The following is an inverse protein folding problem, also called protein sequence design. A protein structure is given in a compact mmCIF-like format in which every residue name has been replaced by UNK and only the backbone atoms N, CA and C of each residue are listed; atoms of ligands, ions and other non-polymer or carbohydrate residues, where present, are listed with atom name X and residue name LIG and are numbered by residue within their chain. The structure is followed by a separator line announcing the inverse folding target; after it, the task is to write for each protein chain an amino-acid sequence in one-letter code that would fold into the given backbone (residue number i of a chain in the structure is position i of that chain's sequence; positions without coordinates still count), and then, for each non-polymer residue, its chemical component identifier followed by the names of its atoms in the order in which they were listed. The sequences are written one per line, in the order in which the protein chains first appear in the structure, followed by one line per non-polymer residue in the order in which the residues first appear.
data_IF_415857883535
#
_entry.id   IF_415857883535
#
_cell.length_a   1.000
_cell.length_b   1.000
_cell.length_c   1.000
_cell.angle_alpha   90.00
_cell.angle_beta   90.00
_cell.angle_gamma   90.00
#
_symmetry.space_group_name_H-M   'P 1'
#
loop_
_entity.id
_entity.type
_entity.pdbx_description
1 polymer ?
#
# COMPACT_ATOMS: atom_id res chain seq x y z
N UNK A 1 10.52 -1.07 11.39
CA UNK A 1 10.03 -0.22 10.09
C UNK A 1 9.34 0.27 9.99
N UNK A 2 9.46 1.04 9.25
CA UNK A 2 8.65 2.36 9.01
C UNK A 2 7.51 2.40 7.49
N UNK A 3 6.33 2.83 7.42
CA UNK A 3 6.22 2.05 5.92
C UNK A 3 5.30 3.31 5.35
N UNK A 4 5.28 3.55 4.33
CA UNK A 4 4.32 4.55 3.73
C UNK A 4 3.39 3.90 2.81
N UNK A 5 2.45 3.70 2.49
CA UNK A 5 1.52 3.36 1.40
C UNK A 5 1.12 4.25 0.37
N UNK A 6 1.88 3.76 -0.91
CA UNK A 6 0.34 4.30 -2.11
C UNK A 6 -0.59 3.71 -2.78
N UNK A 7 -1.78 3.91 -2.68
CA UNK A 7 -2.81 3.18 -3.35
C UNK A 7 -3.93 3.37 -3.97
N UNK A 8 -4.75 3.32 -4.26
CA UNK A 8 -5.99 3.22 -5.32
C UNK A 8 -7.28 2.47 -4.60
N UNK A 9 -7.62 2.83 -3.51
CA UNK A 9 -8.59 2.09 -2.45
C UNK A 9 -9.31 1.56 -3.27
N UNK A 10 -9.49 0.19 -3.79
CA UNK A 10 -10.79 -0.28 -3.47
C UNK A 10 -10.62 -1.39 -2.51
N UNK A 11 -11.26 -2.57 -2.79
CA UNK A 11 -11.23 -3.50 -1.39
C UNK A 11 -10.20 -4.22 -1.09
N UNK A 12 -9.61 -4.37 -2.31
CA UNK A 12 -8.43 -5.05 -1.99
C UNK A 12 -7.13 -4.79 -1.59
N UNK A 13 -7.09 -3.26 -1.88
CA UNK A 13 -6.32 -2.34 -0.97
C UNK A 13 -6.62 -2.19 0.13
N UNK A 14 -8.06 -2.06 1.05
CA UNK A 14 -8.55 -2.08 1.86
C UNK A 14 -8.30 -3.01 2.84
N UNK A 15 -8.13 -4.18 2.19
CA UNK A 15 -7.69 -5.11 2.93
C UNK A 15 -6.17 -5.22 3.71
N UNK A 16 -5.00 -4.61 2.22
CA UNK A 16 -3.96 -4.20 2.69
C UNK A 16 -3.52 -3.53 3.82
N UNK A 17 -4.39 -2.51 3.48
CA UNK A 17 -4.24 -1.11 4.45
C UNK A 17 -4.82 -1.41 6.18
N UNK A 18 -5.82 -2.46 6.28
CA UNK A 18 -6.26 -2.98 7.35
C UNK A 18 -4.91 -3.73 7.69
N UNK A 19 -4.42 -4.49 7.02
CA UNK A 19 -3.07 -5.41 7.36
C UNK A 19 -1.80 -4.68 8.05
N UNK A 20 -1.75 -4.01 6.84
CA UNK A 20 -0.90 -2.59 7.84
C UNK A 20 -1.00 -2.03 9.16
N UNK A 21 -1.90 -1.38 9.07
CA UNK A 21 -2.77 -1.31 10.37
C UNK A 21 -2.92 -1.83 12.04
N UNK A 22 -2.85 -3.34 11.46
CA UNK A 22 -2.82 -3.95 12.22
C UNK A 22 -1.38 -4.24 13.16
N UNK A 23 -0.85 -4.51 11.94
CA UNK A 23 0.84 -4.74 12.18
C UNK A 23 1.00 -3.02 12.89
N UNK A 24 0.49 -1.67 12.51
CA UNK A 24 0.80 -0.96 13.39
C UNK A 24 0.15 -1.20 15.20
N UNK A 25 -0.80 -1.31 14.78
CA UNK A 25 -1.08 -1.26 16.40
C UNK A 25 -0.42 -2.56 17.31
N UNK A 26 0.12 -3.52 16.78
CA UNK A 26 1.21 -4.88 17.17
C UNK A 26 2.40 -4.20 17.86
N UNK A 27 2.57 -3.10 17.06
CA UNK A 27 4.00 -2.73 17.05
C UNK A 27 5.09 -3.07 16.22
N UNK A 28 4.71 -3.70 15.51
CA UNK A 28 5.32 -4.72 14.35
C UNK A 28 6.32 -3.94 13.09
N UNK A 29 4.97 -2.30 12.86
CA UNK A 29 5.50 -1.67 12.09
C UNK A 29 4.97 -0.38 12.63
N UNK A 30 5.00 0.69 11.95
CA UNK A 30 5.13 2.29 12.12
C UNK A 30 4.47 2.63 10.58
N UNK A 31 3.21 3.08 10.35
CA UNK A 31 2.26 3.18 9.27
C UNK A 31 2.49 4.97 9.49
N UNK A 32 3.37 5.69 8.76
CA UNK A 32 3.59 7.45 8.42
C UNK A 32 2.53 7.87 8.07
N UNK A 33 2.14 7.75 6.63
CA UNK A 33 1.44 8.09 6.14
C UNK A 33 0.68 7.15 4.66
N UNK A 34 -0.69 7.81 4.12
CA UNK A 34 -0.74 7.03 3.16
C UNK A 34 -1.12 8.13 2.20
N UNK A 35 -0.71 7.62 0.93
CA UNK A 35 -1.17 8.81 -0.53
C UNK A 35 -1.82 7.72 -1.66
N UNK A 36 -2.20 8.57 -2.00
CA UNK A 36 -3.46 7.60 -2.95
C UNK A 36 -3.23 8.22 -4.63
N UNK A 37 -3.12 7.55 -5.64
CA UNK A 37 -3.18 7.59 -6.87
C UNK A 37 -4.96 8.12 -7.45
N UNK A 38 -5.09 8.25 -8.81
CA UNK A 38 -6.50 7.77 -9.44
C UNK A 38 -6.06 5.82 -9.82
N UNK A 39 -7.25 5.64 -9.96
CA UNK A 39 -7.24 4.32 -10.36
C UNK A 39 -8.80 3.98 -10.85
N UNK A 40 -9.80 3.37 -10.41
CA UNK A 40 -10.84 2.99 -10.90
C UNK A 40 -11.83 4.24 -10.03
N UNK A 41 -11.01 5.35 -9.63
CA UNK A 41 -12.22 6.12 -8.74
C UNK A 41 -10.57 7.53 -8.89
N UNK A 42 -11.18 8.25 -8.96
CA UNK A 42 -10.26 10.04 -8.82
C UNK A 42 -9.53 9.84 -7.60
N UNK A 43 -8.33 10.25 -7.39
CA UNK A 43 -7.03 10.67 -6.58
C UNK A 43 -7.68 11.11 -5.27
N UNK A 44 -8.66 12.07 -5.15
CA UNK A 44 -9.49 12.93 -4.01
C UNK A 44 -10.08 11.64 -3.45
N UNK A 45 -10.91 11.04 -3.98
CA UNK A 45 -12.21 10.21 -3.81
C UNK A 45 -11.55 8.74 -3.18
N UNK A 46 -10.09 8.20 -3.85
CA UNK A 46 -9.38 7.15 -3.25
C UNK A 46 -8.91 7.70 -1.95
N UNK A 47 -8.54 8.95 -1.93
CA UNK A 47 -8.16 9.53 -0.95
C UNK A 47 -8.89 9.60 0.82
N UNK A 48 -10.12 9.75 0.24
CA UNK A 48 -11.30 9.63 0.93
C UNK A 48 -11.64 8.07 1.81
N UNK A 49 -11.78 7.22 0.71
CA UNK A 49 -11.61 6.12 1.46
C UNK A 49 -10.41 5.27 1.88
N UNK A 50 -9.05 5.50 1.25
CA UNK A 50 -8.04 5.21 2.56
C UNK A 50 -8.45 6.00 4.24
N UNK A 51 -8.63 7.04 3.94
CA UNK A 51 -8.79 7.89 5.03
C UNK A 51 -10.25 7.41 6.20
N UNK A 52 -10.76 6.95 5.55
CA UNK A 52 -12.65 5.58 6.14
C UNK A 52 -11.67 4.60 6.55
N UNK A 53 -11.29 3.58 5.80
CA UNK A 53 -10.58 2.73 5.95
C UNK A 53 -9.57 2.96 7.79
N UNK A 54 -8.67 3.49 7.30
CA UNK A 54 -7.77 4.46 8.72
C UNK A 54 -8.43 4.59 10.12
N UNK A 55 -10.10 4.78 9.35
CA UNK A 55 -10.82 5.35 10.88
C UNK A 55 -11.61 4.20 11.14
N UNK A 56 -12.07 3.41 10.13
CA UNK A 56 -12.78 2.00 10.61
C UNK A 56 -11.68 1.17 11.70
N UNK A 57 -10.39 1.18 11.28
CA UNK A 57 -9.32 0.18 11.79
C UNK A 57 -8.85 0.87 12.55
N UNK A 58 -9.16 2.31 13.35
CA UNK A 58 -9.00 2.69 14.98
C UNK A 58 -7.62 3.45 14.83
N UNK A 59 -7.41 3.89 13.46
CA UNK A 59 -6.27 5.05 13.37
C UNK A 59 -6.32 6.07 12.66
N UNK A 60 -7.12 6.77 12.74
CA UNK A 60 -7.22 8.18 12.40
C UNK A 60 -6.74 9.33 11.95
N UNK A 61 -5.32 8.98 12.85
CA UNK A 61 -4.14 10.21 13.59
C UNK A 61 -3.64 9.95 11.79
N UNK A 62 -3.44 9.31 11.24
CA UNK A 62 -2.10 8.70 10.32
C UNK A 62 -2.58 9.76 9.02
N UNK A 63 -1.61 10.75 8.60
CA UNK A 63 -1.89 11.76 7.49
C UNK A 63 -2.45 10.93 6.60
N UNK A 64 -3.35 11.29 5.37
CA UNK A 64 -4.01 10.92 3.93
C UNK A 64 -3.87 11.69 3.29
N UNK A 65 -2.84 11.74 2.47
CA UNK A 65 -2.79 13.50 1.25
C UNK A 65 -3.22 12.58 -0.04
N UNK A 66 -3.78 13.32 -1.24
CA UNK A 66 -4.68 12.78 -2.25
C UNK A 66 -3.09 13.47 -3.40
N UNK A 67 -2.55 12.38 -3.85
CA UNK A 67 -1.69 11.98 -4.99
C UNK A 67 -2.23 12.77 -5.96
N UNK A 68 -1.71 12.01 -7.64
CA UNK A 68 -1.39 12.58 -8.90
C UNK A 68 -2.71 11.72 -9.47
N UNK A 69 -3.80 12.08 -10.32
CA UNK A 69 -4.55 11.57 -11.20
C UNK A 69 -3.64 11.25 -12.36
N UNK A 70 -3.99 9.97 -12.84
CA UNK A 70 -3.30 9.32 -13.47
C UNK A 70 -3.70 9.49 -15.27
N UNK A 71 -2.58 10.07 -16.06
CA UNK A 71 -2.31 10.82 -17.15
C UNK A 71 -3.69 9.88 -18.17
N UNK A 72 -4.25 10.78 -18.66
CA UNK A 72 -5.46 10.16 -19.51
C UNK A 72 -6.54 9.13 -19.20
N UNK A 73 -6.28 8.58 -17.51
CA UNK A 73 -7.64 7.41 -17.15
C UNK A 73 -8.65 8.35 -16.56
N UNK A 74 -9.88 7.94 -17.02
CA UNK A 74 -10.99 8.28 -16.35
C UNK A 74 -11.74 7.16 -15.52
N UNK A 75 -11.89 8.40 -13.99
CA UNK A 75 -11.96 7.41 -12.94
C UNK A 75 -13.98 7.81 -13.14
N UNK A 76 -14.34 6.47 -12.72
CA UNK A 76 -15.49 6.22 -12.68
C UNK A 76 -15.85 6.89 -10.56
N UNK A 77 -17.53 7.76 -10.65
CA UNK A 77 -17.83 8.26 -9.37
C UNK A 77 -17.83 7.11 -8.48
N UNK A 78 -18.61 6.09 -9.34
CA UNK A 78 -18.92 4.93 -8.46
C UNK A 78 -18.26 3.50 -7.99
N UNK A 79 -17.01 3.72 -8.18
CA UNK A 79 -15.91 2.93 -8.07
C UNK A 79 -15.42 2.84 -6.67
N UNK A 80 -14.90 1.77 -6.14
CA UNK A 80 -13.60 2.06 -4.54
C UNK A 80 -14.45 1.18 -3.60
N UNK A 81 -14.98 1.58 -2.54
CA UNK A 81 -15.57 0.85 -1.44
C UNK A 81 -16.52 0.08 -1.70
N UNK A 82 -16.85 -0.36 -2.53
CA UNK A 82 -18.43 -0.87 -2.71
C UNK A 82 -19.69 -0.42 -2.29
N UNK A 83 -20.25 -0.50 -1.18
CA UNK A 83 -21.65 -0.32 -1.01
C UNK A 83 -21.53 0.53 0.76
N UNK A 84 -19.97 0.93 0.70
CA UNK A 84 -19.83 1.61 2.01
C UNK A 84 -20.60 3.21 1.77
N UNK A 85 -20.63 3.57 2.73
CA UNK A 85 -21.22 5.20 2.59
C UNK A 85 -19.90 5.83 3.22
N UNK A 86 -18.93 6.53 2.80
CA UNK A 86 -17.66 7.12 2.97
C UNK A 86 -17.90 8.50 3.17
N UNK A 87 -17.45 8.92 4.89
CA UNK A 87 -18.36 10.35 5.37
C UNK A 87 -16.95 10.90 4.51
N UNK A 88 -16.95 12.16 4.04
CA UNK A 88 -16.15 13.37 3.72
C UNK A 88 -15.19 13.39 5.21
N UNK A 89 -14.01 13.29 5.18
CA UNK A 89 -12.92 14.70 5.73
C UNK A 89 -12.13 14.88 5.20
N UNK A 90 -10.79 15.75 6.06
CA UNK A 90 -10.16 16.62 5.77
C UNK A 90 -8.97 15.11 5.00
N UNK A 91 -8.68 15.23 4.00
CA UNK A 91 -7.09 15.08 3.12
C UNK A 91 -6.22 15.95 2.93
N UNK A 92 -4.74 15.71 2.94
CA UNK A 92 -3.95 17.06 2.00
C UNK A 92 -4.07 16.84 0.85
N UNK A 93 -3.16 17.56 0.34
CA UNK A 93 -2.76 17.67 -0.93
C UNK A 93 -1.15 18.09 -1.48
N UNK A 94 -0.52 17.70 -0.21
CA UNK A 94 0.22 17.75 -0.33
C UNK A 94 1.47 16.67 0.20
N UNK A 95 1.05 15.59 -0.88
CA UNK A 95 1.64 13.96 -0.95
C UNK A 95 2.75 13.67 -1.05
N UNK A 96 3.85 14.79 -1.72
CA UNK A 96 5.52 14.55 -1.91
C UNK A 96 5.68 15.32 -0.63
N UNK A 97 5.11 16.45 -0.10
CA UNK A 97 6.08 16.49 0.99
C UNK A 97 6.05 15.82 2.37
N UNK A 98 4.66 14.80 2.58
CA UNK A 98 4.51 14.09 3.57
C UNK A 98 5.72 13.15 3.19
N UNK A 99 5.61 12.42 1.83
CA UNK A 99 7.03 11.18 1.59
C UNK A 99 8.78 12.03 2.13
N UNK A 100 8.58 13.14 1.48
CA UNK A 100 9.68 13.87 1.79
C UNK A 100 10.21 13.95 3.29
N UNK A 101 8.88 13.91 3.97
CA UNK A 101 9.45 14.60 5.72
C UNK A 101 9.85 12.88 6.10
N UNK A 102 9.31 11.66 5.93
CA UNK A 102 9.33 10.38 5.76
C UNK A 102 10.52 9.91 5.62
N UNK A 103 11.42 10.65 4.29
CA UNK A 103 12.66 10.50 4.23
C UNK A 103 13.43 11.33 4.55
N UNK A 104 13.03 12.48 5.18
CA UNK A 104 14.23 12.97 6.18
C UNK A 104 14.25 12.51 7.51
N UNK A 105 13.54 11.64 7.82
CA UNK A 105 13.67 11.13 9.44
C UNK A 105 14.76 9.45 9.23
N UNK A 106 14.96 9.19 7.84
CA UNK A 106 15.76 7.97 7.20
C UNK A 106 15.29 7.74 6.51
N UNK A 107 15.84 6.55 5.64
CA UNK A 107 15.28 5.76 4.61
C UNK A 107 15.69 4.30 4.65
N UNK A 108 16.55 3.87 5.85
CA UNK A 108 17.25 2.41 5.91
C UNK A 108 15.94 1.51 6.84
N UNK A 109 15.01 2.38 7.41
CA UNK A 109 14.06 1.06 7.93
C UNK A 109 12.76 1.79 7.56
N UNK A 110 12.70 2.41 5.78
CA UNK A 110 11.09 3.40 5.51
C UNK A 110 11.30 2.00 4.24
N UNK A 111 10.09 1.53 4.70
CA UNK A 111 9.27 0.65 3.21
C UNK A 111 8.00 1.62 2.59
N UNK A 112 8.32 2.21 1.09
CA UNK A 112 7.13 2.31 0.40
C UNK A 112 6.42 1.10 -0.01
N UNK A 113 5.06 0.74 0.30
CA UNK A 113 4.05 0.01 -0.71
C UNK A 113 3.46 0.64 -1.79
N UNK A 114 3.52 0.50 -2.90
CA UNK A 114 2.73 1.18 -4.17
C UNK A 114 1.40 -0.17 -4.53
N UNK A 115 0.39 -0.14 -4.23
CA UNK A 115 -0.13 -1.05 -4.79
C UNK A 115 -1.13 -0.90 -5.68
N UNK A 116 -1.22 0.86 -5.88
CA UNK A 116 -1.88 1.41 -7.31
C UNK A 116 -0.88 1.51 -8.58
N UNK A 117 -1.42 2.84 -9.32
CA UNK A 117 -0.21 3.13 -10.60
C UNK A 117 0.94 3.76 -9.86
N UNK A 118 2.28 3.94 -10.71
CA UNK A 118 3.48 4.46 -10.11
C UNK A 118 3.67 6.02 -10.63
N UNK A 119 2.43 6.58 -10.47
CA UNK A 119 2.29 8.13 -11.10
C UNK A 119 3.12 8.97 -9.88
N UNK A 120 2.46 8.71 -8.67
CA UNK A 120 3.38 9.80 -7.84
C UNK A 120 4.76 9.35 -7.01
N UNK A 121 4.94 7.54 -7.70
CA UNK A 121 6.22 7.40 -7.61
C UNK A 121 7.02 8.15 -8.59
N UNK A 122 6.81 8.12 -9.67
CA UNK A 122 7.27 8.91 -11.08
C UNK A 122 7.44 10.52 -11.07
N UNK A 123 6.45 10.97 -10.44
CA UNK A 123 6.65 12.16 -9.80
C UNK A 123 7.11 12.67 -8.82
N UNK A 124 7.93 11.92 -8.06
CA UNK A 124 8.90 11.98 -6.79
C UNK A 124 9.81 12.21 -7.49
N UNK A 125 10.09 10.83 -8.26
CA UNK A 125 11.75 10.80 -8.61
C UNK A 125 12.04 12.11 -9.33
N UNK A 126 11.25 13.17 -10.13
CA UNK A 126 11.43 14.24 -10.78
C UNK A 126 11.65 15.56 -9.64
N UNK A 127 10.61 14.86 -8.52
CA UNK A 127 10.57 16.71 -7.20
C UNK A 127 11.40 16.66 -6.27
N UNK A 128 11.83 15.36 -6.20
CA UNK A 128 12.38 15.26 -4.80
C UNK A 128 13.67 14.06 -5.17
N UNK A 129 14.36 13.87 -5.95
CA UNK A 129 15.45 13.08 -6.74
C UNK A 129 16.27 12.68 -5.82
N UNK A 130 16.65 13.35 -4.87
CA UNK A 130 17.42 13.32 -3.38
C UNK A 130 17.17 12.58 -2.42
N UNK A 131 15.58 12.49 -2.47
CA UNK A 131 15.25 11.59 -1.93
C UNK A 131 14.61 10.18 -1.97
N UNK A 132 14.31 10.11 -3.34
CA UNK A 132 13.74 8.99 -3.96
C UNK A 132 14.85 8.38 -4.72
N UNK A 133 16.08 8.98 -4.38
CA UNK A 133 17.69 8.03 -4.55
C UNK A 133 18.14 7.54 -3.12
N UNK A 134 17.32 7.90 -2.11
CA UNK A 134 17.75 7.28 -0.72
C UNK A 134 17.26 6.31 -0.68
N UNK A 135 15.88 6.15 -0.85
CA UNK A 135 14.73 4.82 -0.23
C UNK A 135 15.62 3.77 -0.72
N UNK A 136 15.31 2.83 0.13
CA UNK A 136 15.79 1.65 0.35
C UNK A 136 14.78 0.05 -0.48
N UNK A 137 13.54 0.51 -0.12
CA UNK A 137 12.63 -0.40 0.03
C UNK A 137 11.38 -0.13 -0.71
N UNK A 138 11.51 -0.51 -1.66
CA UNK A 138 10.03 -0.21 -2.40
C UNK A 138 9.65 -1.70 -3.11
N UNK A 139 7.90 -1.83 -2.65
CA UNK A 139 7.27 -2.74 -3.23
C UNK A 139 5.94 -2.44 -3.70
N UNK A 140 6.13 -2.97 -5.16
CA UNK A 140 5.00 -2.89 -6.16
C UNK A 140 4.31 -3.96 -6.22
N UNK A 141 3.20 -3.73 -6.43
CA UNK A 141 1.69 -4.60 -6.90
C UNK A 141 2.24 -4.39 -8.12
N UNK A 142 2.26 -5.54 -9.00
CA UNK A 142 2.11 -5.79 -10.39
C UNK A 142 1.44 -5.12 -11.22
N UNK A 143 0.20 -5.64 -10.80
CA UNK A 143 -0.96 -4.86 -11.44
C UNK A 143 -1.40 -3.36 -11.38
N UNK A 144 -0.66 -2.52 -10.90
CA UNK A 144 -0.88 -1.46 -10.63
C UNK A 144 0.34 -0.87 -11.62
N UNK A 145 1.58 -1.87 -12.65
CA UNK A 145 2.63 -1.42 -13.57
C UNK A 145 1.65 -1.20 -14.83
N UNK A 146 0.83 -1.10 -15.02
CA UNK A 146 -0.27 -1.68 -16.23
C UNK A 146 -1.39 -0.54 -16.45
N UNK A 147 -1.41 0.39 -14.91
CA UNK A 147 -2.26 1.41 -15.06
C UNK A 147 -1.62 2.82 -15.54
N UNK A 148 -0.41 2.98 -15.63
CA UNK A 148 0.33 3.62 -15.57
C UNK A 148 1.55 3.69 -16.38
N UNK A 149 1.80 3.10 -17.81
CA UNK A 149 2.77 2.56 -18.06
C UNK A 149 4.06 3.93 -18.44
N UNK A 150 3.53 5.20 -18.61
CA UNK A 150 4.36 6.36 -18.82
C UNK A 150 5.13 6.42 -17.53
N UNK A 151 4.43 6.23 -16.09
CA UNK A 151 5.39 6.37 -14.95
C UNK A 151 5.48 5.37 -14.51
N UNK A 152 5.03 4.02 -14.84
CA UNK A 152 6.31 2.56 -14.89
C UNK A 152 7.44 2.64 -15.32
N UNK A 153 7.86 2.94 -16.53
CA UNK A 153 8.83 3.26 -17.56
C UNK A 153 10.02 3.89 -16.73
N UNK A 154 9.55 5.31 -16.61
CA UNK A 154 9.97 6.41 -15.67
C UNK A 154 10.69 5.69 -14.30
N UNK A 155 9.98 4.85 -13.58
CA UNK A 155 9.92 4.69 -11.93
C UNK A 155 11.44 3.21 -12.28
N UNK A 156 10.90 2.46 -13.50
CA UNK A 156 11.74 1.37 -13.90
C UNK A 156 12.88 1.38 -14.47
N UNK A 157 13.17 2.59 -15.27
CA UNK A 157 14.64 3.06 -15.88
C UNK A 157 15.29 3.63 -15.04
N UNK A 158 14.83 4.61 -14.19
CA UNK A 158 15.60 5.96 -13.17
C UNK A 158 15.36 5.52 -11.82
N UNK A 159 15.51 4.49 -11.16
CA UNK A 159 15.00 4.24 -9.92
C UNK A 159 16.62 3.46 -9.20
N UNK A 160 17.58 4.10 -9.07
CA UNK A 160 18.89 3.71 -8.26
C UNK A 160 19.00 2.67 -7.56
N UNK A 161 17.46 2.00 -6.93
CA UNK A 161 16.48 1.65 -5.55
C UNK A 161 16.12 0.21 -6.31
N UNK A 162 16.51 -0.66 -5.94
CA UNK A 162 16.41 -2.32 -6.08
C UNK A 162 14.52 -2.59 -5.76
N UNK A 163 13.74 -2.14 -6.84
CA UNK A 163 12.44 -2.77 -6.99
C UNK A 163 11.90 -3.89 -6.68
N UNK A 164 10.96 -4.23 -5.55
CA UNK A 164 10.56 -5.97 -5.24
C UNK A 164 8.86 -5.50 -5.98
N UNK A 165 8.54 -6.32 -6.87
CA UNK A 165 7.83 -6.48 -7.70
C UNK A 165 6.72 -7.98 -7.13
N UNK A 166 5.76 -7.74 -6.80
CA UNK A 166 4.92 -8.76 -6.57
C UNK A 166 4.21 -9.19 -7.25
N UNK A 167 3.88 -10.37 -7.46
CA UNK A 167 2.25 -11.28 -7.89
C UNK A 167 1.86 -12.06 -6.97
N UNK A 168 0.60 -12.16 -6.70
CA UNK A 168 0.19 -12.91 -5.67
C UNK A 168 0.27 -14.29 -6.30
N UNK A 169 0.17 -15.25 -5.86
CA UNK A 169 0.52 -16.86 -6.27
C UNK A 169 -1.16 -17.04 -7.04
N UNK A 170 -1.14 -17.54 -7.86
CA UNK A 170 -2.36 -18.24 -8.71
C UNK A 170 -3.31 -18.97 -7.88
N UNK A 171 -2.53 -19.52 -6.70
CA UNK A 171 -3.56 -20.96 -6.08
C UNK A 171 -3.57 -19.87 -5.05
N UNK A 172 -4.15 -18.47 -4.63
CA UNK A 172 -4.22 -17.95 -3.80
C UNK A 172 -5.69 -17.57 -3.95
N UNK A 173 -6.70 -18.41 -3.00
CA UNK A 173 -8.19 -18.04 -3.19
C UNK A 173 -8.77 -16.97 -2.81
N UNK A 174 -9.61 -16.32 -3.13
CA UNK A 174 -10.13 -14.98 -2.75
C UNK A 174 -10.13 -15.27 -1.52
N UNK A 175 -9.90 -13.79 -0.76
CA UNK A 175 -9.72 -13.65 0.99
C UNK A 175 -11.36 -13.15 1.28
N UNK A 176 -11.58 -13.82 2.35
CA UNK A 176 -12.79 -13.22 3.54
C UNK A 176 -13.19 -12.40 3.81
N UNK A 177 -12.96 -10.88 3.72
CA UNK A 177 -13.56 -9.76 3.72
C UNK A 177 -14.18 -9.36 5.26
N UNK A 178 -15.20 -10.72 5.30
CA UNK A 178 -16.25 -10.49 6.82
C UNK A 178 -15.68 -10.38 8.48
N UNK A 179 -14.13 -11.72 7.68
CA UNK A 179 -13.29 -11.77 8.59
C UNK A 179 -12.62 -10.67 9.25
N UNK A 180 -12.68 -9.32 8.81
CA UNK A 180 -12.00 -7.67 9.21
C UNK A 180 -13.47 -6.89 9.94
N UNK A 181 -13.64 -7.24 10.75
CA UNK A 181 -14.66 -6.40 11.18
C UNK A 181 -15.04 -4.87 10.72
N UNK A 182 -13.98 -4.11 10.44
CA UNK A 182 -13.72 -2.91 10.46
C UNK A 182 -13.96 -2.88 9.18
N UNK A 183 -14.00 -3.77 7.89
CA UNK A 183 -13.90 -3.54 6.56
C UNK A 183 -15.70 -3.90 6.64
N UNK A 184 -17.22 -4.40 7.52
CA UNK A 184 -17.65 -5.13 7.18
C UNK A 184 -19.10 -4.49 6.70
N UNK A 185 -18.71 -3.02 6.52
CA UNK A 185 -19.71 -2.60 5.49
C UNK A 185 -19.13 -2.34 4.16
N UNK A 186 -17.70 -2.70 3.56
CA UNK A 186 -17.63 -2.26 2.05
C UNK A 186 -18.35 -3.60 1.41
N UNK A 187 -19.66 -4.66 1.88
CA UNK A 187 -20.69 -5.62 0.59
C UNK A 187 -19.85 -5.93 -0.08
N UNK A 188 -18.31 -6.52 0.21
CA UNK A 188 -18.27 -7.65 -0.90
C UNK A 188 -17.26 -8.61 0.53
N UNK A 189 -17.85 -9.80 -0.15
CA UNK A 189 -17.84 -10.95 0.62
C UNK A 189 -16.29 -11.60 0.75
N UNK A 190 -15.91 -11.63 -0.33
CA UNK A 190 -14.44 -12.31 -0.42
C UNK A 190 -14.16 -11.25 -2.39
N UNK A 191 -12.78 -10.98 -1.71
CA UNK A 191 -11.98 -10.45 -2.71
C UNK A 191 -10.35 -10.93 -3.17
N UNK A 192 -9.82 -10.77 -4.35
CA UNK A 192 -8.49 -10.97 -4.16
C UNK A 192 -7.48 -10.42 -3.27
N UNK A 193 -6.30 -11.24 -3.41
CA UNK A 193 -5.40 -10.80 -2.29
C UNK A 193 -3.82 -10.24 -2.84
N UNK A 194 -4.26 -9.34 -3.79
CA UNK A 194 -3.19 -9.24 -4.97
C UNK A 194 -2.73 -7.66 -3.41
N UNK A 195 -2.96 -6.79 -3.31
CA UNK A 195 -2.45 -5.86 -2.61
C UNK A 195 -2.02 -6.33 -0.89
N UNK A 196 -2.87 -7.51 -0.41
CA UNK A 196 -2.77 -7.88 0.91
C UNK A 196 -1.61 -8.44 0.60
N UNK A 197 -1.12 -9.31 -0.32
CA UNK A 197 -0.04 -10.26 -0.51
C UNK A 197 1.50 -9.12 -0.99
N UNK A 198 1.25 -7.86 -1.85
CA UNK A 198 2.05 -7.17 -1.64
C UNK A 198 2.24 -6.47 0.00
N UNK A 199 1.50 -5.85 0.96
CA UNK A 199 1.64 -5.86 2.11
C UNK A 199 2.62 -6.55 3.16
N UNK A 200 2.00 -7.93 3.14
CA UNK A 200 2.76 -9.15 3.90
C UNK A 200 4.33 -9.19 3.08
N UNK A 201 4.41 -9.20 2.28
CA UNK A 201 6.26 -8.91 2.13
C UNK A 201 6.79 -8.41 2.42
N UNK A 202 6.31 -6.72 2.00
CA UNK A 202 6.59 -5.44 2.73
C UNK A 202 7.06 -5.43 4.04
N UNK A 203 6.50 -5.92 5.14
CA UNK A 203 6.09 -6.40 6.38
C UNK A 203 7.31 -7.85 6.89
N UNK A 204 7.32 -8.50 4.99
CA UNK A 204 8.45 -9.43 6.26
C UNK A 204 7.79 -10.80 6.45
N UNK A 205 6.54 -10.98 6.28
CA UNK A 205 5.46 -11.47 7.13
C UNK A 205 5.52 -12.99 6.32
N UNK A 206 5.45 -12.21 4.78
CA UNK A 206 6.14 -13.66 3.65
C UNK A 206 7.23 -13.53 2.55
N UNK A 207 7.73 -14.60 2.48
CA UNK A 207 9.19 -14.41 1.88
C UNK A 207 8.75 -15.85 0.58
N UNK A 208 9.62 -14.83 -0.35
CA UNK A 208 9.02 -15.54 -1.92
C UNK A 208 10.88 -15.89 -2.36
N UNK A 209 11.01 -16.17 -2.97
CA UNK A 209 12.35 -16.19 -3.84
C UNK A 209 11.89 -15.60 -4.86
N UNK A 210 13.32 -15.24 -5.82
CA UNK A 210 12.56 -14.48 -7.04
C UNK A 210 14.04 -14.31 -7.82
N UNK A 211 14.01 -13.31 -9.05
CA UNK A 211 15.30 -13.24 -10.06
C UNK A 211 14.98 -11.37 -10.11
N UNK A 212 16.41 -11.51 -10.60
CA UNK A 212 16.47 -9.63 -10.97
C UNK A 212 16.39 -9.50 -12.43
N UNK A 213 15.59 -8.90 -12.35
CA UNK A 213 15.50 -8.55 -14.22
C UNK A 213 15.07 -7.15 -14.17
N UNK A 214 15.67 -6.60 -15.70
CA UNK A 214 14.99 -5.48 -16.14
C UNK A 214 13.91 -5.49 -17.13
N UNK A 215 12.92 -4.76 -16.71
CA UNK A 215 11.59 -4.18 -16.78
C UNK A 215 11.18 -3.76 -17.76
N UNK A 216 12.02 -2.69 -18.30
CA UNK A 216 11.78 -1.68 -18.99
C UNK A 216 12.24 -2.24 -20.21
N UNK A 217 12.12 -1.56 -21.33
CA UNK A 217 12.57 -1.95 -23.01
C UNK A 217 13.82 -1.51 -22.61
N UNK A 218 14.96 -2.53 -23.59
CA UNK A 218 16.24 -2.31 -23.69
C UNK A 218 16.56 -0.83 -24.56
N UNK A 219 17.12 0.15 -23.49
CA UNK A 219 18.45 0.98 -24.23
C UNK A 219 19.32 1.34 -22.96
N UNK A 220 20.89 0.81 -23.69
CA UNK A 220 21.97 0.99 -23.20
C UNK A 220 21.91 1.13 -21.82
N UNK A 221 21.18 0.03 -20.86
CA UNK A 221 21.63 -0.22 -19.53
C UNK A 221 20.91 -1.63 -19.35
N UNK A 222 22.30 -2.39 -18.99
CA UNK A 222 21.66 -4.21 -18.85
C UNK A 222 21.59 -4.56 -17.82
N UNK A 223 21.61 -3.94 -16.41
CA UNK A 223 21.35 -3.65 -15.13
C UNK A 223 19.85 -3.81 -14.56
N UNK A 224 19.65 -5.09 -13.63
CA UNK A 224 18.57 -5.11 -13.33
C UNK A 224 17.87 -4.00 -12.34
N UNK A 225 16.22 -3.63 -13.17
CA UNK A 225 15.76 -2.25 -12.01
C UNK A 225 14.75 -3.04 -11.37
N UNK A 226 14.65 -4.29 -10.94
CA UNK A 226 13.18 -5.00 -10.05
C UNK A 226 13.52 -6.71 -9.76
N UNK A 227 13.61 -6.85 -8.76
CA UNK A 227 13.07 -7.75 -7.88
C UNK A 227 11.85 -8.41 -8.07
N UNK A 228 11.84 -9.86 -9.53
CA UNK A 228 10.95 -10.62 -9.42
C UNK A 228 10.60 -11.35 -8.54
N UNK A 229 9.29 -11.11 -7.58
CA UNK A 229 9.23 -12.21 -6.79
C UNK A 229 8.80 -13.29 -7.72
N UNK A 230 9.13 -14.83 -7.63
CA UNK A 230 8.70 -16.06 -7.77
C UNK A 230 7.82 -16.72 -6.76
N UNK A 231 6.56 -16.78 -6.55
CA UNK A 231 5.75 -17.21 -5.58
C UNK A 231 5.21 -18.67 -5.90
N UNK A 232 5.96 -19.41 -6.56
CA UNK A 232 5.72 -21.15 -6.84
C UNK A 232 5.68 -21.49 -5.71
N UNK A 233 7.12 -20.90 -4.77
CA UNK A 233 6.91 -21.92 -2.91
C UNK A 233 5.76 -21.36 -2.25
N UNK A 234 5.25 -20.36 -2.63
CA UNK A 234 4.34 -19.81 -1.18
C UNK A 234 3.51 -20.55 -0.91
N UNK A 235 3.04 -20.68 0.58
CA UNK A 235 1.86 -21.31 0.75
C UNK A 235 0.53 -20.06 0.48
N UNK A 236 -0.23 -20.14 -0.02
CA UNK A 236 -1.31 -19.42 -0.38
C UNK A 236 -2.22 -19.22 0.79
N UNK A 237 -2.36 -20.51 1.97
CA UNK A 237 -3.01 -20.80 3.03
C UNK A 237 -2.74 -20.08 3.80
N UNK A 238 -1.04 -19.58 4.19
CA UNK A 238 -0.64 -18.31 5.30
C UNK A 238 -1.15 -16.79 4.93
N UNK A 239 -0.66 -16.69 3.54
CA UNK A 239 -1.77 -15.36 3.05
C UNK A 239 -2.79 -15.33 3.99
N UNK A 240 -3.63 -16.27 4.25
CA UNK A 240 -5.00 -15.86 4.69
C UNK A 240 -4.73 -16.02 5.89
N UNK A 241 -4.06 -17.05 6.40
CA UNK A 241 -3.70 -17.00 7.99
C UNK A 241 -3.47 -15.76 8.62
N UNK A 242 -2.89 -15.44 8.19
CA UNK A 242 -1.83 -14.24 8.42
C UNK A 242 -2.65 -13.37 8.43
N UNK A 243 -3.46 -13.09 7.46
CA UNK A 243 -4.54 -11.74 7.51
C UNK A 243 -5.47 -11.90 8.50
N UNK A 244 -6.31 -13.74 8.94
CA UNK A 244 -6.64 -13.91 9.98
C UNK A 244 -6.36 -13.53 11.20
N UNK A 245 -5.71 -13.53 11.34
CA UNK A 245 -4.90 -13.20 12.57
C UNK A 245 -4.67 -11.98 13.01
N UNK A 246 -4.61 -10.94 11.93
CA UNK A 246 -4.53 -9.37 11.82
C UNK A 246 -5.77 -9.08 12.25
N UNK A 247 -6.61 -9.88 11.97
CA UNK A 247 -8.19 -9.65 12.18
C UNK A 247 -8.89 -9.50 14.16
N UNK A 248 -8.05 -10.81 14.55
CA UNK A 248 -8.11 -10.68 15.94
C UNK A 248 -7.52 -9.57 16.56
N UNK A 249 -6.65 -8.38 16.04
CA UNK A 249 -5.88 -7.35 16.59
C UNK A 249 -7.13 -6.32 16.53
N UNK A 250 -8.37 -6.59 15.26
CA UNK A 250 -9.17 -5.48 15.74
C UNK A 250 -10.45 -5.82 16.44
N UNK A 251 -10.37 -7.37 16.67
CA UNK A 251 -11.55 -7.68 17.84
C UNK A 251 -10.67 -7.28 19.34
N UNK A 252 -9.31 -7.43 19.10
CA UNK A 252 -9.07 -6.57 20.84
C UNK A 252 -9.39 -5.38 20.65
N UNK A 253 -9.50 -4.69 19.74
CA UNK A 253 -9.15 -2.89 20.10
C UNK A 253 -11.06 -2.64 20.40
N UNK A 254 -11.38 -3.74 19.59
CA UNK A 254 -13.29 -3.32 19.40
C UNK A 254 -13.36 -3.78 21.68
N UNK A 255 -12.84 -4.65 21.85
CA UNK A 255 -13.27 -5.00 23.23
C UNK A 255 -12.55 -3.71 24.21
N UNK A 256 -11.80 -2.84 23.72
CA UNK A 256 -11.28 -1.70 24.85
C UNK A 256 -9.24 -2.96 25.38
N UNK A 257 -9.11 -3.47 25.03
CA UNK A 257 -7.67 -3.42 25.18
C UNK A 257 -6.61 -2.32 25.16
N UNK A 258 -6.35 -2.53 26.45
CA UNK A 258 -5.43 -1.47 27.00
C UNK A 258 -4.02 -0.92 26.06
N UNK A 259 -3.49 -2.01 25.72
CA UNK A 259 -2.16 -2.16 25.47
C UNK A 259 -1.75 -1.53 23.83
N UNK A 260 -3.54 -1.82 23.43
CA UNK A 260 -3.05 -1.65 21.75
C UNK A 260 -4.25 -0.28 21.55
N UNK A 261 -4.72 0.46 22.69
CA UNK A 261 -5.44 1.26 22.61
C UNK A 261 -4.49 2.64 23.06
N UNK A 262 -3.23 2.74 23.39
CA UNK A 262 -1.90 3.54 23.44
C UNK A 262 -1.24 3.84 21.81
N UNK A 263 -1.97 2.97 21.23
CA UNK A 263 -1.42 3.05 19.52
C UNK A 263 -2.68 3.96 18.74
N UNK A 264 -3.52 3.99 19.27
CA UNK A 264 -4.63 4.67 18.71
C UNK A 264 -4.16 6.01 17.98
N UNK A 265 -3.65 6.71 18.82
CA UNK A 265 -2.83 8.49 18.98
C UNK A 265 -1.65 8.84 18.53
N UNK A 266 -0.92 7.37 18.39
CA UNK A 266 0.30 7.94 17.98
C UNK A 266 -0.21 8.16 16.70
N UNK A 267 0.91 9.15 16.55
CA UNK A 267 0.83 10.40 15.12
C UNK A 267 3.00 9.29 15.36
N UNK A 268 3.60 9.00 14.24
CA UNK A 268 4.98 9.45 14.31
C UNK A 268 5.31 10.29 15.19
N UNK A 269 6.26 10.85 15.82
CA UNK A 269 6.29 11.90 17.04
C UNK A 269 6.12 11.65 18.35
N UNK A 270 6.94 10.54 18.74
CA UNK A 270 7.64 10.91 20.10
C UNK A 270 9.28 10.59 19.34
#
# INVERSE_FOLDING_TARGET
MRIIVDCTPGIEDALALAYVVAAHHSGRAELECVTTSSGAAAAEQCAQHAAWVLSKCGLPAVAVATGCDVPGHQPQDTAGLGAAHVPERYVANDWDLLWADACERGTQDLCLICTGPLTNLAEFSRRSPEYFDALEHIVVLESGLCLDQDASDVVLHDTPVAITVCTAPDTLTPVDTRKCPPLGEIGADRVGGGALFAAQVALGDIQADGQWATLAPAEEDDDPNAFLLDTTGVDAGDVVKLFDACCATYDALTRGDRALETTRHLRAED
#
